data_IF_045368121863
#
_entry.id   IF_045368121863
#
_cell.length_a   1.000
_cell.length_b   1.000
_cell.length_c   1.000
_cell.angle_alpha   90.00
_cell.angle_beta   90.00
_cell.angle_gamma   90.00
#
_symmetry.space_group_name_H-M   'P 1'
#
loop_
_entity.id
_entity.type
_entity.pdbx_description
1 polymer ?
#
# COMPACT_ATOMS: atom_id res chain seq x y z
N UNK A 1 3.50 -4.74 15.96
CA UNK A 1 1.93 -5.43 15.97
C UNK A 1 1.25 -6.99 16.07
N UNK A 2 0.57 -6.59 16.17
CA UNK A 2 -0.54 -8.21 16.71
C UNK A 2 -1.76 -7.68 15.94
N UNK A 3 -1.98 -7.43 15.00
CA UNK A 3 -3.05 -7.08 14.15
C UNK A 3 -3.63 -8.79 13.38
N UNK A 4 -4.26 -9.39 13.47
CA UNK A 4 -4.58 -10.24 12.93
C UNK A 4 -5.79 -9.78 11.67
N UNK A 5 -4.67 -9.38 10.99
CA UNK A 5 -5.07 -9.06 9.56
C UNK A 5 -4.25 -9.77 8.66
N UNK A 6 -5.06 -10.04 7.67
CA UNK A 6 -4.64 -11.26 6.43
C UNK A 6 -3.81 -10.02 5.72
N UNK A 7 -2.38 -10.67 5.01
CA UNK A 7 -1.34 -10.01 4.64
C UNK A 7 -1.94 -10.02 2.91
N UNK A 8 -2.86 -10.56 2.44
CA UNK A 8 -3.54 -10.45 1.27
C UNK A 8 -4.45 -9.22 0.99
N UNK A 9 -5.17 -8.84 2.35
CA UNK A 9 -6.17 -7.34 2.35
C UNK A 9 -4.60 -6.61 1.99
N UNK A 10 -4.08 -6.37 3.04
CA UNK A 10 -2.68 -5.12 2.40
C UNK A 10 -2.13 -5.21 1.05
N UNK A 11 -2.29 -6.04 0.49
CA UNK A 11 -1.41 -6.31 -0.70
C UNK A 11 -2.76 -5.45 -1.92
N UNK A 12 -3.84 -5.76 -1.40
CA UNK A 12 -4.77 -5.41 -2.64
C UNK A 12 -5.47 -4.03 -1.92
N UNK A 13 -5.37 -3.89 -0.69
CA UNK A 13 -5.46 -2.04 -0.55
C UNK A 13 -4.37 -1.27 -1.20
N UNK A 14 -2.96 -1.77 -1.20
CA UNK A 14 -1.77 -0.98 -1.67
C UNK A 14 -1.97 -0.82 -3.08
N UNK A 15 -1.74 -2.18 -4.06
CA UNK A 15 -2.46 -2.41 -5.49
C UNK A 15 -3.63 -1.53 -6.09
N UNK A 16 -4.50 -1.58 -5.21
CA UNK A 16 -6.27 -1.23 -5.56
C UNK A 16 -5.79 0.90 -5.09
N UNK A 17 -5.07 0.95 -4.61
CA UNK A 17 -5.10 2.55 -4.48
C UNK A 17 -4.49 3.31 -5.30
N UNK A 18 -3.91 2.52 -6.63
CA UNK A 18 -3.65 3.12 -8.12
C UNK A 18 -4.55 3.11 -9.45
N UNK A 19 -5.92 2.59 -8.69
CA UNK A 19 -6.61 1.80 -9.63
C UNK A 19 -7.42 3.49 -10.42
N UNK A 20 -7.38 4.58 -9.71
CA UNK A 20 -8.26 6.14 -10.37
C UNK A 20 -7.08 6.57 -10.71
N UNK A 21 -5.92 6.28 -11.01
CA UNK A 21 -4.83 6.78 -11.63
C UNK A 21 -4.84 6.09 -13.29
N UNK A 22 -5.13 4.68 -13.35
CA UNK A 22 -5.42 3.84 -14.43
C UNK A 22 -6.55 3.93 -15.10
N UNK A 23 -7.56 4.07 -14.45
CA UNK A 23 -8.69 4.19 -15.59
C UNK A 23 -9.59 5.48 -15.30
N UNK A 24 -9.30 6.63 -15.29
CA UNK A 24 -9.30 8.07 -15.38
C UNK A 24 -11.08 8.16 -14.78
N UNK A 25 -11.15 7.71 -13.89
CA UNK A 25 -12.33 7.64 -12.68
C UNK A 25 -11.75 7.63 -10.87
N UNK A 26 -12.95 8.27 -10.82
CA UNK A 26 -13.01 8.55 -9.34
C UNK A 26 -12.69 6.66 -8.32
N UNK A 27 -11.83 6.75 -7.79
CA UNK A 27 -11.46 5.43 -6.92
C UNK A 27 -12.67 4.81 -6.40
N UNK A 28 -13.75 5.81 -5.95
CA UNK A 28 -14.67 5.31 -5.09
C UNK A 28 -15.93 4.59 -6.18
N UNK A 29 -15.70 5.06 -6.99
CA UNK A 29 -16.66 4.50 -8.35
C UNK A 29 -16.69 2.95 -8.64
N UNK A 30 -14.74 2.76 -8.49
CA UNK A 30 -14.02 1.90 -9.25
C UNK A 30 -14.19 0.59 -8.07
N UNK A 31 -13.93 0.98 -7.10
CA UNK A 31 -14.45 0.04 -5.55
C UNK A 31 -15.34 -0.43 -5.00
N UNK A 32 -16.42 0.34 -5.28
CA UNK A 32 -18.07 0.29 -4.91
C UNK A 32 -18.12 -1.51 -5.73
N UNK A 33 -18.04 -1.04 -7.04
CA UNK A 33 -18.89 -2.20 -7.86
C UNK A 33 -17.90 -3.57 -7.75
N UNK A 34 -16.78 -3.41 -7.22
CA UNK A 34 -15.68 -4.74 -6.79
C UNK A 34 -16.46 -5.61 -5.74
N UNK A 35 -16.13 -7.25 -5.92
CA UNK A 35 -16.22 -8.38 -4.40
C UNK A 35 -15.28 -7.97 -4.08
N UNK A 36 -14.94 -7.28 -3.34
CA UNK A 36 -13.77 -7.44 -2.34
C UNK A 36 -13.98 -6.54 -0.98
N UNK A 37 -12.98 -7.22 0.34
CA UNK A 37 -13.36 -6.90 2.11
C UNK A 37 -13.98 -5.69 1.73
N UNK A 38 -14.87 -5.30 2.81
CA UNK A 38 -15.47 -3.90 3.70
C UNK A 38 -13.97 -3.24 4.29
N UNK A 39 -13.15 -3.81 4.63
CA UNK A 39 -11.98 -3.35 5.42
C UNK A 39 -11.00 -2.42 3.91
N UNK A 40 -10.69 -3.31 3.24
CA UNK A 40 -10.21 -2.90 1.97
C UNK A 40 -10.85 -1.75 1.12
N UNK A 41 -12.40 -1.62 0.96
CA UNK A 41 -13.02 0.06 0.50
C UNK A 41 -12.74 0.60 1.39
N UNK A 42 -13.23 0.26 2.75
CA UNK A 42 -13.16 1.60 4.01
C UNK A 42 -12.02 2.11 3.94
N UNK A 43 -10.34 1.90 3.68
CA UNK A 43 -9.03 1.74 3.72
C UNK A 43 -9.18 2.93 2.09
N UNK A 44 -9.76 2.28 1.21
CA UNK A 44 -9.11 2.49 -0.12
C UNK A 44 -10.36 4.18 -0.52
N UNK A 45 -11.47 4.16 0.30
CA UNK A 45 -12.28 5.75 0.02
C UNK A 45 -12.29 6.44 1.20
N UNK A 46 -12.63 6.02 2.82
CA UNK A 46 -12.82 6.70 3.58
C UNK A 46 -11.40 6.73 4.33
N UNK A 47 -10.48 5.90 3.89
CA UNK A 47 -9.03 6.18 4.22
C UNK A 47 -8.75 5.84 5.94
N UNK A 48 -10.07 5.10 6.71
CA UNK A 48 -10.19 4.75 7.83
C UNK A 48 -9.69 3.02 8.24
N UNK A 49 -9.86 2.77 9.25
CA UNK A 49 -9.55 1.39 9.77
C UNK A 49 -7.80 1.35 9.79
N UNK A 50 -7.46 0.32 10.05
CA UNK A 50 -5.89 -0.32 10.42
C UNK A 50 -4.97 -0.13 8.74
N UNK A 51 -6.16 -0.73 7.68
CA UNK A 51 -5.42 -0.92 6.02
C UNK A 51 -5.81 0.96 5.55
N UNK A 52 -6.50 1.93 6.01
CA UNK A 52 -6.48 3.25 5.88
C UNK A 52 -5.66 3.45 6.29
N UNK A 53 -4.62 3.62 7.78
CA UNK A 53 -3.53 3.90 8.70
C UNK A 53 -2.29 3.53 8.25
N UNK A 54 -2.78 2.31 7.23
CA UNK A 54 -1.14 1.50 6.70
C UNK A 54 -0.90 2.63 5.33
N UNK A 55 -2.10 3.11 4.63
CA UNK A 55 -2.21 3.65 3.81
C UNK A 55 -1.30 4.70 3.28
N UNK A 56 -2.15 5.15 4.54
CA UNK A 56 -2.02 6.40 4.63
C UNK A 56 -0.23 6.78 5.36
N UNK A 57 0.02 5.86 5.89
CA UNK A 57 1.30 5.97 6.28
C UNK A 57 2.35 6.36 5.03
N UNK A 58 2.01 5.11 4.22
CA UNK A 58 2.74 4.79 3.29
C UNK A 58 3.10 5.49 2.51
N UNK A 59 1.87 6.05 2.01
CA UNK A 59 1.84 7.22 0.97
C UNK A 59 2.16 8.86 1.27
N UNK A 60 2.22 9.13 3.18
CA UNK A 60 2.90 10.58 3.62
C UNK A 60 4.43 9.82 3.71
N UNK A 61 5.20 8.84 3.55
CA UNK A 61 6.64 8.59 3.72
C UNK A 61 6.98 8.58 2.28
N UNK A 62 6.32 8.45 1.20
CA UNK A 62 6.57 8.41 -0.22
C UNK A 62 6.53 10.02 -0.85
N UNK A 63 5.79 10.40 -0.20
CA UNK A 63 5.56 12.08 -0.53
C UNK A 63 6.77 12.72 0.17
N UNK A 64 7.13 12.28 1.35
CA UNK A 64 8.24 12.71 2.57
C UNK A 64 7.36 13.65 3.07
N UNK A 65 5.75 13.34 3.27
CA UNK A 65 5.23 14.36 4.32
C UNK A 65 5.57 13.91 6.00
N UNK A 66 6.62 14.47 6.94
CA UNK A 66 6.99 13.76 8.01
C UNK A 66 6.33 14.52 8.77
N UNK A 67 4.87 15.16 8.93
CA UNK A 67 4.51 15.71 9.84
C UNK A 67 3.29 14.27 10.02
N UNK A 68 2.61 13.73 8.81
CA UNK A 68 1.67 12.84 8.37
C UNK A 68 2.52 11.48 9.23
N UNK A 69 3.94 11.31 8.81
CA UNK A 69 4.24 10.62 8.93
C UNK A 69 4.11 9.96 10.26
N UNK A 70 4.89 10.93 11.26
CA UNK A 70 4.86 10.95 12.35
C UNK A 70 3.84 10.22 13.13
N UNK A 71 2.62 11.42 12.97
CA UNK A 71 1.08 11.20 13.23
C UNK A 71 0.72 9.55 13.28
N UNK A 72 0.79 8.74 12.12
CA UNK A 72 0.41 7.48 11.92
C UNK A 72 1.34 6.82 12.14
N UNK A 73 2.23 6.11 12.33
CA UNK A 73 3.35 5.85 12.40
C UNK A 73 3.50 5.61 14.26
N UNK A 74 2.66 6.14 14.95
CA UNK A 74 2.99 6.29 16.09
C UNK A 74 1.47 5.82 16.48
N UNK A 75 0.69 6.23 15.46
CA UNK A 75 -0.90 5.59 16.06
C UNK A 75 -0.89 3.86 15.58
N UNK A 76 -0.04 3.60 14.85
CA UNK A 76 0.25 2.12 14.56
C UNK A 76 1.33 1.31 15.29
N UNK A 77 2.34 2.02 16.01
CA UNK A 77 3.10 1.77 16.58
C UNK A 77 4.16 1.15 16.40
N UNK A 78 4.47 1.88 15.18
CA UNK A 78 5.62 1.24 14.07
C UNK A 78 7.37 2.37 14.25
N UNK A 79 8.01 1.64 14.68
CA UNK A 79 8.92 2.70 14.97
C UNK A 79 9.81 3.01 13.49
N UNK A 80 10.89 4.50 13.46
CA UNK A 80 10.98 4.90 12.11
C UNK A 80 12.09 3.58 11.48
N UNK A 81 12.81 3.28 12.08
CA UNK A 81 13.74 1.70 11.68
C UNK A 81 13.02 0.73 11.04
N UNK A 82 11.83 0.62 11.57
CA UNK A 82 11.03 -0.74 10.70
C UNK A 82 9.88 -0.05 9.72
N UNK A 83 9.58 1.39 9.91
CA UNK A 83 8.87 1.86 8.63
C UNK A 83 10.09 1.77 7.23
N UNK A 84 11.26 2.52 7.56
CA UNK A 84 12.26 2.71 6.73
C UNK A 84 12.60 1.34 6.22
N UNK A 85 13.11 -0.03 6.98
CA UNK A 85 12.95 -1.09 6.98
C UNK A 85 11.76 -1.47 5.76
N UNK A 86 11.00 -1.59 5.90
CA UNK A 86 9.49 -2.22 5.38
C UNK A 86 9.63 -1.75 3.95
N UNK A 87 9.69 -0.62 3.67
CA UNK A 87 9.96 1.15 2.49
C UNK A 87 11.49 -0.41 1.44
N UNK A 88 11.97 -0.03 2.09
CA UNK A 88 13.44 -0.53 1.31
C UNK A 88 13.32 -1.98 1.07
N UNK A 89 12.71 -3.37 1.95
CA UNK A 89 12.24 -4.48 1.81
C UNK A 89 10.99 -4.14 0.00
N UNK A 90 10.44 -3.37 0.09
CA UNK A 90 9.26 -3.14 -0.96
C UNK A 90 9.97 -3.07 -2.11
N UNK A 91 10.85 -1.87 -2.53
CA UNK A 91 11.63 -1.51 -3.40
C UNK A 91 12.78 -2.52 -4.09
N UNK A 92 13.11 -3.19 -2.69
CA UNK A 92 13.75 -4.48 -3.14
C UNK A 92 13.38 -5.26 -4.39
N UNK A 93 11.85 -5.79 -3.34
CA UNK A 93 11.16 -6.41 -4.03
C UNK A 93 10.53 -6.43 -5.43
N UNK A 94 10.42 -4.88 -5.63
CA UNK A 94 10.29 -4.69 -7.20
C UNK A 94 11.15 -4.57 -8.00
N UNK A 95 12.84 -4.39 -7.45
CA UNK A 95 14.05 -4.16 -8.50
C UNK A 95 14.09 -6.07 -8.84
N UNK A 96 13.66 -6.86 -7.50
CA UNK A 96 13.96 -8.20 -8.08
C UNK A 96 13.25 -9.01 -8.94
N UNK A 97 11.99 -8.63 -8.98
CA UNK A 97 10.51 -8.33 -9.93
C UNK A 97 11.15 -8.54 -11.12
N UNK A 98 11.26 -7.27 -11.95
CA UNK A 98 11.73 -6.51 -12.57
C UNK A 98 13.28 -7.19 -13.29
N UNK A 99 14.15 -7.52 -12.80
CA UNK A 99 15.42 -7.48 -12.90
C UNK A 99 14.78 -9.72 -13.61
N UNK A 100 13.68 -10.41 -13.20
CA UNK A 100 13.18 -11.31 -13.68
C UNK A 100 12.96 -11.30 -15.10
N UNK A 101 12.15 -10.41 -15.20
CA UNK A 101 11.44 -10.10 -16.94
C UNK A 101 12.49 -9.73 -18.06
N UNK A 102 14.22 -8.96 -17.13
CA UNK A 102 14.99 -8.96 -18.23
C UNK A 102 15.86 -10.35 -18.78
N UNK A 103 15.94 -11.19 -17.93
CA UNK A 103 16.52 -12.65 -17.95
C UNK A 103 15.88 -13.52 -18.91
N UNK A 104 14.26 -13.37 -19.19
CA UNK A 104 13.46 -13.94 -20.27
C UNK A 104 13.56 -13.33 -21.47
N UNK A 105 14.13 -12.31 -21.80
CA UNK A 105 14.31 -11.86 -23.08
C UNK A 105 15.90 -11.90 -24.08
N UNK A 106 16.78 -12.69 -23.32
CA UNK A 106 17.92 -13.26 -23.83
C UNK A 106 18.05 -14.39 -24.45
N UNK A 107 17.11 -15.19 -23.95
CA UNK A 107 16.95 -16.69 -25.28
C UNK A 107 15.68 -17.10 -25.99
N UNK A 108 15.86 -16.28 -26.83
CA UNK A 108 14.42 -15.77 -27.99
C UNK A 108 15.72 -15.52 -29.22
#
# INVERSE_FOLDING_TARGET
MNTNLDEGLGFLTGMFSLLDSLFDQPLEELVEKMPIDHMVKSALVTKQGTLGNILSLVKAYENADWMTVIAYRDKLEVSDEKLAKHYDDAIKWTEDLLAIESEYHVHV
#
